data_IF_464106611852
#
_entry.id   IF_464106611852
#
_cell.length_a   1.000
_cell.length_b   1.000
_cell.length_c   1.000
_cell.angle_alpha   90.00
_cell.angle_beta   90.00
_cell.angle_gamma   90.00
#
_symmetry.space_group_name_H-M   'P 1'
#
loop_
_entity.id
_entity.type
_entity.pdbx_description
1 polymer ?
#
# COMPACT_ATOMS: atom_id res chain seq x y z
N UNK A 1 -21.34 -0.59 -22.37
CA UNK A 1 -19.71 -0.51 -22.55
C UNK A 1 -19.40 0.46 -21.80
N UNK A 2 -19.55 0.91 -20.60
CA UNK A 2 -18.96 2.15 -19.41
C UNK A 2 -17.90 0.40 -18.39
N UNK A 3 -18.90 -0.45 -18.29
CA UNK A 3 -17.96 -1.72 -17.47
C UNK A 3 -16.79 -2.38 -17.66
N UNK A 4 -16.59 -2.04 -19.89
CA UNK A 4 -15.54 -2.85 -20.08
C UNK A 4 -14.62 -2.00 -19.74
N UNK A 5 -14.62 -0.84 -19.88
CA UNK A 5 -13.95 0.56 -19.86
C UNK A 5 -12.80 1.18 -18.82
N UNK A 6 -14.29 0.64 -17.78
CA UNK A 6 -13.46 0.82 -16.12
C UNK A 6 -12.75 -1.08 -15.58
N UNK A 7 -13.43 -1.65 -15.91
CA UNK A 7 -12.16 -2.75 -15.95
C UNK A 7 -10.87 -2.49 -16.70
N UNK A 8 -10.62 -1.78 -18.09
CA UNK A 8 -9.58 -2.02 -18.82
C UNK A 8 -8.85 -1.00 -17.93
N UNK A 9 -9.29 0.15 -17.14
CA UNK A 9 -8.61 1.59 -16.86
C UNK A 9 -8.53 0.69 -15.57
N UNK A 10 -8.90 -0.40 -15.07
CA UNK A 10 -8.24 -0.80 -13.75
C UNK A 10 -6.89 -2.03 -13.85
N UNK A 11 -7.36 -3.03 -15.05
CA UNK A 11 -6.20 -3.67 -15.39
C UNK A 11 -4.83 -2.65 -15.37
N UNK A 12 -4.97 -1.88 -16.40
CA UNK A 12 -4.31 -0.43 -16.71
C UNK A 12 -3.39 -0.19 -15.58
N UNK A 13 -4.55 0.85 -14.46
CA UNK A 13 -3.55 1.12 -13.16
C UNK A 13 -3.11 0.01 -12.50
N UNK A 14 -3.20 -1.25 -12.57
CA UNK A 14 -2.91 -2.51 -11.47
C UNK A 14 -1.25 -2.53 -11.91
N UNK A 15 -1.38 -2.46 -13.63
CA UNK A 15 -0.39 -3.28 -13.81
C UNK A 15 0.88 -2.20 -13.66
N UNK A 16 0.42 -0.85 -14.40
CA UNK A 16 1.52 0.29 -14.32
C UNK A 16 1.91 0.52 -12.79
N UNK A 17 1.15 0.38 -11.48
CA UNK A 17 1.52 0.52 -10.29
C UNK A 17 2.55 -0.05 -9.57
N UNK A 18 1.68 -1.35 -10.12
CA UNK A 18 2.74 -3.08 -9.45
C UNK A 18 3.96 -2.74 -10.43
N UNK A 19 4.10 -2.97 -11.43
CA UNK A 19 5.33 -3.03 -12.41
C UNK A 19 6.02 -1.25 -11.80
N UNK A 20 5.71 -0.62 -11.81
CA UNK A 20 6.44 0.56 -11.40
C UNK A 20 7.32 0.17 -9.76
N UNK A 21 6.52 -0.18 -8.78
CA UNK A 21 6.92 -0.52 -7.60
C UNK A 21 7.89 -1.36 -8.07
N UNK A 22 8.11 -2.72 -8.41
CA UNK A 22 8.58 -3.94 -8.67
C UNK A 22 9.87 -3.33 -9.12
N UNK A 23 9.87 -2.63 -10.54
CA UNK A 23 10.90 -1.59 -11.03
C UNK A 23 11.81 -0.43 -10.02
N UNK A 24 11.04 -0.60 -9.60
CA UNK A 24 12.18 0.84 -8.03
C UNK A 24 12.59 -0.41 -7.15
N UNK A 25 12.18 -1.47 -6.94
CA UNK A 25 12.57 -2.32 -5.85
C UNK A 25 13.77 -3.08 -6.71
N UNK A 26 13.77 -3.51 -8.02
CA UNK A 26 14.92 -4.29 -8.88
C UNK A 26 16.14 -3.07 -9.09
N UNK A 27 15.58 -1.89 -9.24
CA UNK A 27 16.63 -0.75 -9.27
C UNK A 27 17.29 -0.31 -7.74
N UNK A 28 16.66 -1.02 -6.89
CA UNK A 28 17.91 -1.21 -5.51
C UNK A 28 18.93 -2.06 -6.05
N UNK A 29 18.44 -3.09 -6.14
CA UNK A 29 19.57 -4.10 -5.95
C UNK A 29 20.56 -4.00 -7.25
N UNK A 30 19.60 -3.43 -8.13
CA UNK A 30 21.34 -3.00 -9.39
C UNK A 30 21.90 -1.97 -8.85
N UNK A 31 21.67 -0.75 -8.32
CA UNK A 31 22.32 0.24 -7.86
C UNK A 31 23.29 -0.35 -7.17
N UNK A 32 23.29 -0.76 -5.95
CA UNK A 32 23.94 -1.16 -5.20
C UNK A 32 24.99 -2.63 -5.18
N UNK A 33 24.37 -3.24 -6.50
CA UNK A 33 25.57 -4.37 -7.03
C UNK A 33 26.44 -3.76 -7.43
N UNK A 34 25.98 -2.85 -8.45
CA UNK A 34 27.10 -1.93 -9.15
C UNK A 34 28.25 -1.22 -8.53
N UNK A 35 27.25 -0.24 -7.89
CA UNK A 35 28.16 0.34 -6.63
C UNK A 35 29.09 -0.61 -5.85
N UNK A 36 28.92 -1.97 -5.66
CA UNK A 36 30.01 -2.48 -4.60
C UNK A 36 30.70 -3.36 -5.86
N UNK A 37 30.56 -3.60 -7.35
CA UNK A 37 31.34 -4.04 -8.03
C UNK A 37 31.06 -5.50 -8.45
N UNK A 38 29.76 -5.90 -8.48
CA UNK A 38 29.37 -7.21 -8.69
C UNK A 38 28.74 -6.99 -9.77
N UNK A 39 28.95 -7.42 -10.64
CA UNK A 39 28.71 -7.90 -12.40
C UNK A 39 27.33 -8.00 -12.50
N UNK A 40 26.57 -7.01 -13.03
CA UNK A 40 24.60 -7.00 -13.42
C UNK A 40 24.90 -7.74 -15.01
N UNK A 41 24.49 -8.45 -15.21
CA UNK A 41 24.02 -9.50 -16.69
C UNK A 41 23.11 -8.86 -17.41
N UNK A 42 21.82 -8.45 -16.54
CA UNK A 42 20.88 -8.45 -16.94
C UNK A 42 19.77 -7.20 -16.18
N UNK A 43 19.25 -6.20 -16.84
CA UNK A 43 18.21 -5.72 -15.87
C UNK A 43 16.88 -5.46 -16.90
N UNK A 44 15.92 -6.22 -16.30
CA UNK A 44 14.83 -6.18 -17.70
C UNK A 44 13.52 -5.49 -16.90
N UNK A 45 12.57 -4.48 -17.63
CA UNK A 45 11.29 -4.65 -17.17
C UNK A 45 10.62 -5.59 -17.77
N UNK A 46 9.34 -6.04 -17.35
CA UNK A 46 8.36 -7.26 -16.86
C UNK A 46 9.44 -8.45 -17.01
N UNK A 47 8.14 -9.61 -16.97
CA UNK A 47 8.87 -11.01 -16.91
C UNK A 47 9.45 -11.80 -18.35
N UNK A 48 10.00 -12.43 -18.82
CA UNK A 48 10.17 -13.22 -19.83
C UNK A 48 8.72 -13.78 -20.52
N UNK A 49 8.83 -14.20 -21.79
CA UNK A 49 9.83 -14.57 -22.70
C UNK A 49 10.67 -12.71 -22.88
N UNK A 50 11.80 -12.70 -23.08
CA UNK A 50 12.20 -11.04 -23.78
C UNK A 50 11.32 -10.43 -25.13
N UNK A 51 10.95 -9.18 -25.48
CA UNK A 51 10.23 -8.65 -26.22
C UNK A 51 11.37 -7.99 -27.14
N UNK A 52 12.11 -7.17 -26.40
CA UNK A 52 12.68 -6.52 -26.46
C UNK A 52 14.20 -5.91 -25.89
N UNK A 53 15.59 -6.14 -26.51
CA UNK A 53 16.75 -5.51 -26.45
C UNK A 53 16.80 -4.19 -26.12
N UNK A 54 16.37 -2.86 -24.99
CA UNK A 54 16.36 -1.24 -24.96
C UNK A 54 17.84 -1.15 -25.72
N UNK A 55 18.80 -1.91 -24.64
CA UNK A 55 20.35 -1.20 -24.34
C UNK A 55 21.32 -2.34 -24.37
N UNK A 56 22.04 -2.73 -25.60
CA UNK A 56 23.33 -3.42 -24.83
C UNK A 56 24.61 -2.57 -23.93
N UNK A 57 24.96 -2.50 -23.03
CA UNK A 57 26.13 -0.86 -22.66
C UNK A 57 27.34 -1.63 -21.51
N UNK A 58 28.00 -1.91 -22.60
CA UNK A 58 28.90 -2.95 -21.49
C UNK A 58 28.82 -4.45 -21.13
N UNK A 59 28.51 -4.85 -19.82
CA UNK A 59 28.19 -5.98 -19.46
C UNK A 59 27.03 -6.10 -19.12
N UNK A 60 26.12 -4.78 -19.17
CA UNK A 60 24.53 -4.83 -18.80
C UNK A 60 24.10 -5.05 -19.64
N UNK A 61 23.03 -6.12 -20.18
CA UNK A 61 21.72 -6.08 -21.17
C UNK A 61 20.48 -5.46 -20.32
N UNK A 62 20.13 -4.76 -20.95
CA UNK A 62 18.49 -3.49 -20.63
C UNK A 62 17.23 -3.97 -21.21
N UNK A 63 16.80 -4.92 -20.53
CA UNK A 63 15.44 -5.52 -21.94
C UNK A 63 13.70 -5.18 -21.23
N UNK A 64 13.17 -5.21 -22.33
CA UNK A 64 11.79 -5.42 -22.09
C UNK A 64 11.23 -6.70 -22.02
N UNK A 65 10.07 -7.02 -21.65
CA UNK A 65 10.09 -8.48 -21.72
C UNK A 65 8.48 -8.35 -21.71
N UNK A 66 7.83 -9.33 -22.38
CA UNK A 66 6.34 -9.64 -23.02
C UNK A 66 5.37 -9.79 -21.50
N UNK A 67 4.94 -10.02 -20.50
CA UNK A 67 5.06 -10.17 -19.54
C UNK A 67 4.85 -8.52 -18.35
N UNK A 68 4.47 -7.57 -18.68
CA UNK A 68 4.03 -6.10 -18.16
C UNK A 68 4.10 -6.60 -16.24
N UNK A 69 4.68 -6.77 -15.92
CA UNK A 69 4.17 -7.74 -14.82
C UNK A 69 5.90 -7.61 -14.03
N UNK A 70 6.51 -6.30 -13.28
CA UNK A 70 7.50 -6.27 -12.55
C UNK A 70 8.55 -5.71 -13.42
N UNK A 71 9.91 -6.43 -12.98
CA UNK A 71 11.01 -6.41 -13.87
C UNK A 71 11.92 -7.35 -12.62
N UNK A 72 12.94 -7.41 -13.03
CA UNK A 72 14.23 -8.07 -12.85
C UNK A 72 15.90 -8.03 -12.90
N UNK A 73 16.52 -7.82 -12.04
CA UNK A 73 17.71 -7.99 -11.88
C UNK A 73 18.72 -9.10 -11.76
N UNK A 74 19.84 -9.31 -12.79
CA UNK A 74 20.50 -10.90 -12.63
C UNK A 74 21.79 -10.31 -12.65
N UNK A 75 21.79 -10.85 -10.94
CA UNK A 75 23.92 -11.19 -10.85
C UNK A 75 24.59 -12.13 -10.92
N UNK A 76 25.64 -11.89 -11.71
CA UNK A 76 26.66 -13.02 -11.86
C UNK A 76 26.80 -13.91 -10.70
N UNK A 77 26.61 -15.21 -11.16
CA UNK A 77 26.05 -16.12 -9.62
C UNK A 77 25.55 -16.05 -8.65
N UNK A 78 24.48 -15.60 -8.62
CA UNK A 78 23.32 -15.17 -7.99
C UNK A 78 22.37 -16.84 -7.44
N UNK A 79 22.24 -17.78 -8.96
CA UNK A 79 21.94 -19.05 -8.97
C UNK A 79 22.73 -20.32 -8.00
N UNK A 80 23.87 -19.63 -7.62
CA UNK A 80 24.54 -20.72 -7.17
C UNK A 80 25.49 -21.42 -8.19
N UNK A 81 25.45 -20.37 -9.38
CA UNK A 81 26.31 -20.70 -10.39
C UNK A 81 28.10 -20.71 -9.72
N UNK A 82 28.84 -22.33 -10.18
CA UNK A 82 30.17 -21.58 -9.77
C UNK A 82 30.88 -20.91 -10.69
N UNK A 83 31.09 -19.41 -10.75
CA UNK A 83 31.84 -18.65 -11.49
C UNK A 83 33.20 -18.41 -11.18
N UNK A 84 34.23 -18.52 -11.53
CA UNK A 84 35.17 -18.01 -11.37
C UNK A 84 35.13 -16.37 -11.53
N UNK A 85 34.35 -16.29 -11.49
CA UNK A 85 34.77 -14.51 -12.01
C UNK A 85 34.56 -13.81 -10.31
N UNK A 86 35.90 -12.66 -10.12
CA UNK A 86 35.96 -12.64 -8.80
C UNK A 86 35.01 -11.58 -8.89
N UNK A 87 33.83 -10.38 -9.52
CA UNK A 87 32.80 -9.71 -9.85
C UNK A 87 31.67 -10.65 -9.35
N UNK A 88 31.68 -12.33 -9.11
CA UNK A 88 30.24 -13.09 -9.08
C UNK A 88 29.76 -12.05 -7.56
N UNK A 89 28.76 -12.13 -7.82
CA UNK A 89 27.51 -12.03 -6.35
C UNK A 89 28.06 -13.29 -5.45
N UNK A 90 28.60 -14.65 -5.55
CA UNK A 90 28.44 -15.60 -4.68
C UNK A 90 29.74 -15.28 -4.21
N UNK A 91 31.00 -14.54 -5.07
CA UNK A 91 32.34 -14.38 -4.04
C UNK A 91 32.48 -13.14 -3.41
N UNK A 92 30.87 -12.43 -3.72
CA UNK A 92 31.24 -11.33 -2.74
C UNK A 92 31.14 -11.55 -0.90
N UNK A 93 31.86 -10.65 -0.13
CA UNK A 93 31.58 -10.51 1.01
C UNK A 93 30.30 -10.98 1.42
N UNK A 94 30.17 -11.21 2.69
CA UNK A 94 28.79 -11.32 3.36
C UNK A 94 27.92 -10.18 3.52
N UNK A 95 28.66 -9.22 3.81
CA UNK A 95 28.25 -7.68 4.32
C UNK A 95 27.35 -7.07 2.83
N UNK A 96 28.63 -7.49 1.13
CA UNK A 96 27.88 -6.92 0.38
C UNK A 96 26.96 -7.37 -0.29
N UNK A 97 26.66 -8.87 -0.11
CA UNK A 97 25.34 -9.85 -0.28
C UNK A 97 24.66 -9.36 0.27
N UNK A 98 24.83 -8.94 1.75
CA UNK A 98 23.16 -8.60 2.70
C UNK A 98 22.70 -7.21 1.89
N UNK A 99 23.96 -6.04 2.06
CA UNK A 99 23.39 -4.87 1.62
C UNK A 99 22.58 -4.70 0.31
N UNK A 100 23.15 -5.52 -1.13
CA UNK A 100 22.48 -5.98 -2.17
C UNK A 100 21.07 -6.25 -1.50
N UNK A 101 20.79 -7.50 -1.43
CA UNK A 101 19.04 -8.10 -1.08
C UNK A 101 18.97 -7.00 -0.25
N UNK A 102 19.29 -6.28 0.69
CA UNK A 102 18.16 -5.44 1.56
C UNK A 102 17.68 -4.11 1.04
N UNK A 103 18.88 -3.92 -0.22
CA UNK A 103 18.31 -2.54 -1.35
C UNK A 103 17.24 -2.51 -1.91
N UNK A 104 16.91 -3.58 -2.33
CA UNK A 104 15.16 -3.90 -2.52
C UNK A 104 13.89 -2.96 -1.70
N UNK A 105 13.93 -3.57 -0.40
CA UNK A 105 13.40 -3.45 0.20
C UNK A 105 13.27 -2.07 0.60
N UNK A 106 14.76 -1.22 1.01
CA UNK A 106 15.08 0.13 1.06
C UNK A 106 14.34 0.89 0.33
N UNK A 107 14.40 0.59 -1.40
CA UNK A 107 13.85 1.51 -2.17
C UNK A 107 12.48 1.82 -2.03
N UNK A 108 11.78 0.54 -1.93
CA UNK A 108 10.60 0.58 -1.63
C UNK A 108 9.94 1.71 -0.44
N UNK A 109 10.55 1.11 0.51
CA UNK A 109 10.50 2.51 1.94
C UNK A 109 10.83 3.81 0.94
N UNK A 110 11.75 3.91 0.78
CA UNK A 110 11.63 5.31 0.09
C UNK A 110 10.90 5.66 -1.12
N UNK A 111 10.12 4.88 -1.93
CA UNK A 111 9.30 4.68 -3.17
C UNK A 111 8.05 5.36 -1.89
N UNK A 112 7.42 4.88 -1.08
CA UNK A 112 6.72 4.68 -0.07
C UNK A 112 6.46 6.32 0.61
N UNK A 113 8.11 6.61 1.07
CA UNK A 113 7.62 7.85 1.53
C UNK A 113 7.64 9.20 1.11
N UNK A 114 8.38 9.29 -0.29
CA UNK A 114 8.27 9.65 -1.26
C UNK A 114 7.18 10.24 -2.15
N UNK A 115 6.16 8.97 -2.35
CA UNK A 115 4.91 9.30 -2.19
C UNK A 115 4.40 9.87 -1.20
N UNK A 116 4.17 9.58 -0.22
CA UNK A 116 3.26 10.15 0.81
C UNK A 116 4.18 11.91 0.87
N UNK A 117 5.39 12.19 0.38
CA UNK A 117 6.08 13.45 0.72
C UNK A 117 5.28 13.89 0.01
N UNK A 118 5.25 13.98 -1.02
CA UNK A 118 4.90 14.34 -2.50
C UNK A 118 2.89 14.59 -2.35
N UNK A 119 2.33 14.36 -1.70
CA UNK A 119 0.85 14.25 -1.71
C UNK A 119 0.91 15.14 -0.54
N UNK A 120 1.44 14.82 1.23
CA UNK A 120 1.36 16.10 2.08
C UNK A 120 2.15 17.33 1.33
N UNK A 121 2.89 17.39 0.62
CA UNK A 121 3.50 18.77 0.32
C UNK A 121 2.66 19.19 -0.75
N UNK A 122 2.32 18.70 -1.73
CA UNK A 122 1.64 19.68 -3.11
C UNK A 122 0.22 19.33 -2.94
N UNK A 123 0.15 18.26 -2.51
CA UNK A 123 -1.73 17.84 -3.28
C UNK A 123 -2.42 16.85 -1.90
N UNK A 124 -2.30 17.17 -1.16
CA UNK A 124 -3.35 17.00 0.48
C UNK A 124 -4.88 17.30 -0.18
N UNK A 125 -5.87 15.98 -0.14
CA UNK A 125 -6.92 16.18 -0.54
C UNK A 125 -7.94 16.82 0.73
N UNK A 126 -8.23 17.54 0.58
CA UNK A 126 -9.39 18.09 1.06
C UNK A 126 -10.71 17.23 1.69
N UNK A 127 -10.89 16.95 2.72
CA UNK A 127 -12.34 15.78 2.73
C UNK A 127 -12.81 16.63 3.63
N UNK A 128 -14.39 15.81 3.37
CA UNK A 128 -15.36 15.83 4.49
C UNK A 128 -15.74 14.82 4.68
N UNK A 129 -16.78 14.72 5.70
CA UNK A 129 -16.96 13.17 5.91
C UNK A 129 -18.92 13.19 6.10
N UNK A 130 -18.86 11.37 5.54
CA UNK A 130 -20.13 11.55 5.22
C UNK A 130 -20.57 10.51 6.11
N UNK A 131 -21.97 10.50 6.48
CA UNK A 131 -22.34 9.68 7.83
C UNK A 131 -23.64 8.95 7.16
N UNK A 132 -24.08 8.06 7.56
CA UNK A 132 -25.14 6.95 7.12
C UNK A 132 -26.52 6.96 8.23
N UNK A 133 -25.75 7.37 9.64
CA UNK A 133 -26.91 7.73 10.41
C UNK A 133 -26.91 8.88 10.86
N UNK A 134 -28.48 9.10 11.55
CA UNK A 134 -28.68 10.28 12.20
C UNK A 134 -29.51 9.92 13.36
N UNK A 135 -28.70 9.84 14.81
CA UNK A 135 -29.69 9.41 15.86
C UNK A 135 -31.01 10.32 15.89
N UNK A 136 -32.25 9.63 16.52
CA UNK A 136 -33.58 10.34 16.86
C UNK A 136 -33.27 11.44 18.14
N UNK A 137 -33.80 12.76 18.07
CA UNK A 137 -33.63 13.47 19.12
C UNK A 137 -32.44 14.37 19.17
N UNK A 138 -31.41 13.40 18.43
CA UNK A 138 -30.15 14.40 17.87
C UNK A 138 -29.79 15.96 17.67
N UNK A 139 -29.44 16.71 18.08
CA UNK A 139 -28.44 17.75 17.32
C UNK A 139 -28.60 18.05 15.72
N UNK A 140 -28.35 16.94 15.43
CA UNK A 140 -27.70 16.29 13.83
C UNK A 140 -29.71 16.56 13.55
N UNK A 141 -30.64 15.66 13.75
CA UNK A 141 -31.63 15.84 13.14
C UNK A 141 -32.61 17.07 13.44
N UNK A 142 -32.25 17.54 14.75
CA UNK A 142 -33.47 18.98 14.97
C UNK A 142 -32.78 20.53 13.43
N UNK A 143 -31.45 19.66 13.54
CA UNK A 143 -30.73 20.75 12.62
C UNK A 143 -31.36 20.82 11.04
N UNK A 144 -31.78 19.28 11.11
CA UNK A 144 -32.26 18.72 9.36
C UNK A 144 -31.41 18.54 8.72
N UNK A 145 -30.56 17.70 9.56
CA UNK A 145 -29.11 16.75 8.48
C UNK A 145 -30.04 15.09 8.23
N UNK A 146 -29.25 14.81 6.88
CA UNK A 146 -30.08 13.40 6.71
C UNK A 146 -28.97 12.79 6.47
N UNK A 147 -29.36 11.29 6.52
CA UNK A 147 -28.07 9.76 6.53
C UNK A 147 -27.57 10.08 4.89
N UNK A 148 -26.60 10.29 4.83
CA UNK A 148 -25.64 10.29 3.35
C UNK A 148 -25.40 11.83 3.19
N UNK A 149 -25.56 12.77 4.25
CA UNK A 149 -25.15 13.91 3.88
C UNK A 149 -23.48 13.59 4.16
N UNK A 150 -22.57 14.43 3.89
CA UNK A 150 -21.30 14.85 4.09
C UNK A 150 -21.17 16.29 4.74
N UNK A 151 -20.51 16.47 5.90
CA UNK A 151 -19.87 17.52 6.50
C UNK A 151 -18.59 17.76 6.01
N UNK A 152 -18.82 19.18 5.26
CA UNK A 152 -17.64 19.89 4.64
C UNK A 152 -16.84 20.75 5.46
N UNK A 153 -17.47 21.34 6.23
CA UNK A 153 -16.75 22.48 6.94
C UNK A 153 -16.98 22.77 8.47
N UNK A 154 -16.52 23.15 9.67
CA UNK A 154 -16.92 23.71 10.55
C UNK A 154 -16.64 25.18 10.68
N UNK A 155 -17.73 25.63 10.51
CA UNK A 155 -17.69 27.33 10.98
C UNK A 155 -16.77 28.14 9.66
N UNK A 156 -16.73 27.77 8.08
CA UNK A 156 -15.92 27.62 7.24
C UNK A 156 -14.32 27.06 7.38
N UNK A 157 -14.34 26.63 8.26
CA UNK A 157 -12.81 25.69 8.52
C UNK A 157 -13.31 24.59 7.78
N UNK A 158 -12.00 24.06 6.94
CA UNK A 158 -12.14 22.73 6.08
C UNK A 158 -11.15 21.78 6.56
N UNK A 159 -11.33 20.63 6.59
CA UNK A 159 -10.43 19.45 6.89
C UNK A 159 -9.68 19.02 5.56
N UNK A 160 -8.45 18.59 6.13
CA UNK A 160 -7.97 17.65 4.59
C UNK A 160 -7.58 16.44 5.50
N UNK A 161 -6.79 15.75 4.95
CA UNK A 161 -6.60 13.82 4.65
C UNK A 161 -5.95 13.35 5.66
N UNK A 162 -4.92 14.44 5.86
CA UNK A 162 -3.79 14.38 6.99
C UNK A 162 -3.59 15.35 8.20
N UNK A 163 -4.78 15.90 8.44
CA UNK A 163 -5.22 16.73 9.52
C UNK A 163 -6.31 16.24 10.27
N UNK A 164 -6.27 16.84 11.43
CA UNK A 164 -6.90 16.24 12.92
C UNK A 164 -8.71 16.19 12.08
N UNK A 165 -8.85 15.10 12.20
CA UNK A 165 -10.24 14.60 11.70
C UNK A 165 -11.55 15.50 12.08
N UNK A 166 -12.81 15.58 11.66
CA UNK A 166 -13.91 16.17 11.54
C UNK A 166 -14.61 15.47 13.17
N UNK A 167 -14.52 14.23 13.57
CA UNK A 167 -15.31 13.80 14.32
C UNK A 167 -14.57 14.94 15.99
N UNK A 168 -12.96 14.55 16.32
CA UNK A 168 -12.96 14.92 17.29
C UNK A 168 -12.93 16.90 17.12
N UNK A 169 -12.89 17.46 16.23
CA UNK A 169 -13.07 18.76 16.43
C UNK A 169 -14.60 19.18 16.91
N UNK A 170 -15.27 17.87 16.64
CA UNK A 170 -16.80 18.59 16.55
C UNK A 170 -16.78 17.40 18.25
N UNK A 171 -15.76 17.14 18.97
CA UNK A 171 -16.25 17.09 20.25
C UNK A 171 -15.31 18.18 21.14
N UNK A 172 -14.16 18.44 20.85
CA UNK A 172 -13.84 19.95 21.54
C UNK A 172 -14.50 20.76 21.28
N UNK A 173 -15.36 20.56 20.99
CA UNK A 173 -16.35 22.02 20.74
C UNK A 173 -17.49 21.85 21.65
N UNK A 174 -18.09 20.67 21.86
CA UNK A 174 -19.47 19.90 22.63
C UNK A 174 -19.58 21.69 23.25
N UNK A 175 -21.56 21.75 23.27
CA UNK A 175 -22.01 22.74 23.79
C UNK A 175 -21.58 24.09 23.06
N UNK A 176 -21.31 23.89 21.67
CA UNK A 176 -21.03 25.21 21.13
C UNK A 176 -22.42 25.19 20.08
N UNK A 177 -22.73 26.32 19.54
CA UNK A 177 -23.63 26.58 18.46
C UNK A 177 -22.50 26.89 17.07
N UNK A 178 -22.85 26.16 15.89
CA UNK A 178 -21.64 26.16 15.25
C UNK A 178 -22.34 25.89 13.39
N UNK A 179 -21.78 26.82 12.49
CA UNK A 179 -22.12 26.36 11.63
C UNK A 179 -21.63 25.52 10.40
N UNK A 180 -22.39 24.30 10.18
CA UNK A 180 -21.70 23.35 9.31
C UNK A 180 -22.01 23.68 8.09
N UNK A 181 -20.91 23.40 6.93
CA UNK A 181 -20.76 23.26 5.46
C UNK A 181 -21.57 21.74 5.46
N UNK A 182 -22.59 21.71 4.88
CA UNK A 182 -23.13 20.37 4.45
C UNK A 182 -23.23 20.21 3.24
N UNK A 183 -22.40 18.75 2.47
CA UNK A 183 -22.78 18.75 1.26
C UNK A 183 -24.10 17.81 1.16
N UNK A 184 -25.30 17.90 0.35
CA UNK A 184 -26.41 16.94 0.15
C UNK A 184 -26.85 16.09 -0.75
N UNK A 185 -26.65 14.58 -0.03
CA UNK A 185 -27.11 13.70 -1.30
C UNK A 185 -27.34 13.67 -2.80
N UNK A 186 -28.46 15.05 -2.54
CA UNK A 186 -29.01 15.14 -4.00
C UNK A 186 -28.10 16.71 -4.64
N UNK A 187 -26.89 16.77 -4.22
CA UNK A 187 -26.16 17.52 -4.67
C UNK A 187 -26.46 19.15 -4.11
N UNK A 188 -25.20 19.91 -4.02
CA UNK A 188 -24.83 21.05 -3.26
C UNK A 188 -24.73 21.25 -2.08
N UNK A 189 -23.97 22.52 -1.51
CA UNK A 189 -23.36 23.20 -0.16
C UNK A 189 -24.33 23.86 0.71
N UNK A 190 -25.21 23.59 1.23
CA UNK A 190 -25.91 24.15 2.28
C UNK A 190 -25.14 24.43 3.75
N UNK A 191 -25.00 25.39 4.03
CA UNK A 191 -24.80 26.02 5.79
C UNK A 191 -25.81 25.91 6.89
N UNK A 192 -25.16 25.29 7.65
CA UNK A 192 -26.59 24.31 9.07
C UNK A 192 -26.03 24.81 10.00
N UNK A 193 -26.89 26.06 10.33
CA UNK A 193 -26.43 26.13 11.75
C UNK A 193 -27.17 24.77 13.18
N UNK A 194 -26.11 24.52 13.66
CA UNK A 194 -26.47 23.65 14.93
C UNK A 194 -25.47 23.54 16.35
N UNK A 195 -26.50 23.42 17.41
CA UNK A 195 -26.23 23.85 18.83
C UNK A 195 -25.45 22.25 19.12
N UNK A 196 -24.58 21.76 19.15
CA UNK A 196 -23.64 20.42 19.46
C UNK A 196 -23.98 20.24 21.24
N UNK A 197 -24.56 18.65 21.95
CA UNK A 197 -24.46 18.66 22.90
C UNK A 197 -23.53 19.09 23.55
N UNK A 198 -24.12 19.45 24.72
CA UNK A 198 -22.77 19.82 25.99
C UNK A 198 -21.87 18.74 26.45
N UNK A 199 -20.67 18.73 27.01
CA UNK A 199 -19.89 18.17 27.49
C UNK A 199 -20.35 16.82 28.48
N UNK A 200 -21.27 17.14 28.99
CA UNK A 200 -21.37 15.99 30.54
C UNK A 200 -22.83 15.54 29.80
N UNK A 201 -23.28 15.20 28.50
CA UNK A 201 -24.00 14.66 27.79
C UNK A 201 -23.32 13.55 26.63
N UNK A 202 -22.08 14.18 26.71
CA UNK A 202 -21.45 12.85 25.54
C UNK A 202 -20.36 11.84 26.86
N UNK A 203 -20.65 10.42 26.27
CA UNK A 203 -19.60 9.25 26.59
C UNK A 203 -19.14 8.99 25.40
N UNK A 204 -18.51 7.52 25.45
CA UNK A 204 -17.99 6.53 24.73
C UNK A 204 -18.70 6.39 23.35
N UNK A 205 -20.29 6.00 23.59
CA UNK A 205 -20.55 6.14 22.44
C UNK A 205 -21.59 6.94 21.91
N UNK A 206 -21.61 8.00 22.51
CA UNK A 206 -22.73 9.14 22.42
C UNK A 206 -21.57 10.44 21.79
N UNK A 207 -22.36 10.39 20.25
CA UNK A 207 -21.31 11.84 20.06
C UNK A 207 -21.71 13.20 19.68
N UNK A 208 -20.87 14.16 19.96
CA UNK A 208 -21.67 15.99 20.09
C UNK A 208 -22.56 16.30 19.11
N UNK A 209 -22.41 15.93 18.00
CA UNK A 209 -23.93 16.07 16.66
C UNK A 209 -24.65 15.35 17.05
N UNK A 210 -24.56 14.09 16.74
CA UNK A 210 -25.52 12.64 17.04
C UNK A 210 -25.52 12.22 15.78
N UNK A 211 -24.50 11.97 15.23
CA UNK A 211 -24.06 10.86 13.86
C UNK A 211 -23.16 9.97 14.35
N UNK A 212 -24.23 8.79 13.43
CA UNK A 212 -23.55 7.64 13.71
C UNK A 212 -23.54 6.95 12.33
N UNK A 213 -22.26 5.48 13.12
CA UNK A 213 -22.21 4.40 11.38
C UNK A 213 -21.82 2.92 12.57
N UNK A 214 -21.80 2.07 11.40
CA UNK A 214 -22.11 0.77 11.67
C UNK A 214 -20.74 0.18 11.40
N UNK A 215 -20.62 -1.11 11.37
CA UNK A 215 -19.87 -1.87 10.44
C UNK A 215 -20.10 -2.20 9.21
N UNK A 216 -21.23 -2.41 9.14
CA UNK A 216 -22.35 -2.65 7.79
C UNK A 216 -22.55 -1.32 7.09
N UNK A 217 -22.20 -0.11 7.80
CA UNK A 217 -22.33 1.23 7.24
C UNK A 217 -21.41 2.37 8.19
N UNK A 218 -19.66 2.13 8.09
CA UNK A 218 -18.83 2.86 8.03
C UNK A 218 -18.89 4.64 7.62
N UNK A 219 -18.74 5.08 8.34
CA UNK A 219 -18.08 6.66 8.20
C UNK A 219 -17.28 6.65 7.00
N UNK A 220 -17.42 7.85 5.52
CA UNK A 220 -17.26 7.42 4.87
C UNK A 220 -16.31 8.93 4.53
N UNK A 221 -15.25 9.04 3.63
CA UNK A 221 -14.26 10.45 3.45
C UNK A 221 -14.96 10.65 1.82
N UNK A 222 -15.37 12.28 1.86
CA UNK A 222 -15.82 12.63 0.95
C UNK A 222 -15.12 13.82 0.66
N UNK A 223 -14.49 13.31 -0.73
CA UNK A 223 -13.78 14.33 -1.54
C UNK A 223 -14.44 15.17 -2.20
N UNK A 224 -13.79 16.87 -2.47
CA UNK A 224 -14.30 18.04 -2.74
C UNK A 224 -13.40 17.62 -4.25
N UNK A 225 -12.29 17.06 -4.44
CA UNK A 225 -11.38 17.27 -5.56
C UNK A 225 -10.34 18.50 -5.78
N UNK A 226 -10.59 19.35 -4.30
CA UNK A 226 -9.83 20.16 -4.32
C UNK A 226 -8.34 19.17 -3.15
N UNK A 227 -7.27 20.47 -3.21
CA UNK A 227 -5.66 20.15 -2.76
C UNK A 227 -5.45 21.37 -1.94
N UNK A 228 -4.65 20.83 -1.21
CA UNK A 228 -3.95 22.05 0.05
C UNK A 228 -2.50 21.56 0.04
N UNK A 229 -1.56 22.43 -0.47
CA UNK A 229 -0.13 22.41 -0.01
C UNK A 229 0.42 22.45 1.81
N UNK A 230 1.25 21.82 1.56
CA UNK A 230 2.22 22.62 3.59
C UNK A 230 3.59 22.81 3.24
N UNK A 231 3.96 23.43 4.01
CA UNK A 231 5.57 23.97 4.09
C UNK A 231 6.58 22.18 3.52
N UNK A 232 7.25 22.18 3.77
CA UNK A 232 8.43 21.03 3.04
C UNK A 232 8.85 20.36 4.65
N UNK A 233 9.03 21.32 5.75
CA UNK A 233 9.23 20.75 7.09
C UNK A 233 8.31 19.54 7.45
N UNK A 234 7.13 20.36 7.59
CA UNK A 234 5.64 19.45 8.04
C UNK A 234 5.31 18.57 7.44
N UNK A 235 5.21 17.89 5.72
CA UNK A 235 5.61 17.35 5.05
C UNK A 235 6.09 16.15 4.88
N UNK A 236 7.36 16.36 5.66
CA UNK A 236 8.61 15.61 5.58
C UNK A 236 8.29 14.69 7.17
N UNK A 237 7.47 15.37 8.16
CA UNK A 237 7.02 14.96 9.05
C UNK A 237 6.17 13.67 8.95
N UNK A 238 4.78 14.00 8.40
CA UNK A 238 3.52 13.45 7.66
C UNK A 238 3.94 11.96 6.85
N UNK A 239 5.07 12.40 5.86
CA UNK A 239 5.57 11.47 5.09
C UNK A 239 6.30 10.28 6.07
N UNK A 240 7.10 10.50 7.07
CA UNK A 240 7.44 9.97 8.31
C UNK A 240 6.55 9.55 8.79
N UNK A 241 5.47 9.57 9.40
CA UNK A 241 4.13 8.95 10.41
C UNK A 241 3.52 8.22 9.68
N UNK A 242 3.37 8.72 8.46
CA UNK A 242 2.65 7.79 7.59
C UNK A 242 3.07 6.59 6.90
N UNK A 243 4.65 6.66 6.64
CA UNK A 243 5.44 5.62 6.17
C UNK A 243 5.59 4.61 7.23
N UNK A 244 5.43 4.56 8.45
CA UNK A 244 5.93 4.22 9.66
C UNK A 244 4.51 3.46 10.24
N UNK A 245 3.32 4.50 10.44
CA UNK A 245 2.19 4.23 10.36
C UNK A 245 1.35 2.69 9.49
N UNK A 246 2.24 2.67 7.89
CA UNK A 246 1.73 1.53 7.36
C UNK A 246 2.25 0.58 7.59
N UNK A 247 3.65 0.60 7.82
CA UNK A 247 4.61 -0.31 7.88
C UNK A 247 3.86 -1.35 9.53
N UNK A 248 3.72 -0.57 10.31
CA UNK A 248 3.24 -0.89 12.02
C UNK A 248 1.47 -1.56 11.41
N UNK A 249 1.39 -1.01 10.12
CA UNK A 249 -0.66 -1.83 9.90
C UNK A 249 -0.15 -3.18 8.87
N UNK A 250 0.70 -2.97 8.35
CA UNK A 250 1.01 -3.94 7.53
C UNK A 250 1.76 -5.28 8.48
N UNK A 251 2.09 -5.06 9.30
CA UNK A 251 3.21 -6.34 10.28
C UNK A 251 2.10 -6.79 11.21
N UNK A 252 1.11 -5.87 11.66
CA UNK A 252 -0.31 -6.17 12.44
C UNK A 252 -1.02 -6.90 11.43
N UNK A 253 -1.51 -6.92 10.18
CA UNK A 253 -2.19 -7.82 9.20
C UNK A 253 -1.48 -8.82 9.02
N UNK A 254 -0.08 -8.96 8.86
CA UNK A 254 0.69 -10.36 8.82
C UNK A 254 0.89 -11.23 10.24
N UNK A 255 0.56 -10.20 11.09
CA UNK A 255 -0.09 -11.10 12.74
C UNK A 255 -1.10 -11.76 12.58
N UNK A 256 -2.35 -11.33 11.55
CA UNK A 256 -3.40 -11.60 12.01
C UNK A 256 -3.76 -12.70 10.74
N UNK A 257 -3.35 -12.72 9.99
CA UNK A 257 -3.36 -14.15 8.85
C UNK A 257 -2.46 -15.02 9.48
N UNK A 258 -1.40 -14.74 10.16
CA UNK A 258 -0.81 -15.81 10.46
C UNK A 258 -1.70 -16.69 11.55
N UNK A 259 -2.11 -15.76 12.85
CA UNK A 259 -3.05 -16.28 13.58
C UNK A 259 -4.31 -17.02 13.28
N UNK A 260 -5.37 -16.40 12.06
CA UNK A 260 -6.70 -16.83 11.81
C UNK A 260 -5.48 -18.70 10.93
N UNK A 261 -4.50 -18.32 10.24
CA UNK A 261 -4.65 -19.28 9.65
C UNK A 261 -4.26 -20.56 10.30
N UNK A 262 -3.61 -20.61 11.53
CA UNK A 262 -3.32 -21.37 12.68
C UNK A 262 -4.86 -22.02 13.69
N UNK A 263 -5.72 -21.01 13.86
CA UNK A 263 -7.09 -21.17 14.36
C UNK A 263 -8.01 -21.80 13.71
N UNK A 264 -7.94 -21.41 12.17
CA UNK A 264 -9.22 -21.96 11.32
C UNK A 264 -8.57 -21.54 10.00
N UNK A 265 -7.62 -22.94 9.15
CA UNK A 265 -7.02 -22.55 8.09
C UNK A 265 -7.68 -22.37 7.03
N UNK A 266 -9.56 -22.58 6.97
CA UNK A 266 -10.79 -22.88 6.14
C UNK A 266 -11.49 -21.39 5.81
N UNK A 267 -10.58 -20.63 7.01
CA UNK A 267 -11.20 -19.14 7.31
C UNK A 267 -11.16 -18.32 6.37
N UNK A 268 -11.85 -16.94 5.51
CA UNK A 268 -11.23 -16.44 4.61
C UNK A 268 -10.34 -15.78 5.15
N UNK A 269 -9.11 -15.16 4.02
CA UNK A 269 -7.78 -14.70 4.47
C UNK A 269 -8.27 -13.57 5.00
N UNK A 270 -7.66 -12.85 6.09
CA UNK A 270 -7.79 -11.18 6.36
C UNK A 270 -7.38 -10.09 5.21
N UNK A 271 -6.79 -10.80 3.90
CA UNK A 271 -5.50 -9.60 3.36
C UNK A 271 -6.74 -10.18 1.87
N UNK A 272 -6.21 -9.28 0.77
CA UNK A 272 -6.81 -9.16 -0.62
C UNK A 272 -5.28 -9.61 -1.16
N UNK A 273 -5.91 -10.19 -2.52
CA UNK A 273 -5.20 -11.27 -3.42
C UNK A 273 -5.31 -9.92 -4.42
N UNK A 274 -4.40 -10.78 -5.61
CA UNK A 274 -3.61 -9.65 -6.76
C UNK A 274 -5.23 -9.30 -7.33
N UNK A 275 -6.45 -9.98 -7.12
CA UNK A 275 -8.12 -9.29 -7.91
C UNK A 275 -8.48 -8.20 -6.59
N UNK A 276 -8.15 -8.54 -5.47
CA UNK A 276 -9.24 -7.63 -4.55
C UNK A 276 -8.08 -6.37 -4.31
N UNK A 277 -6.99 -6.04 -4.53
CA UNK A 277 -5.57 -5.24 -4.67
C UNK A 277 -5.88 -4.38 -6.12
N UNK A 278 -6.79 -4.78 -7.14
CA UNK A 278 -6.92 -5.07 -8.37
C UNK A 278 -8.06 -3.83 -8.48
N UNK A 279 -9.28 -4.55 -7.85
CA UNK A 279 -10.49 -4.18 -7.81
C UNK A 279 -10.41 -2.40 -6.86
N UNK A 280 -9.45 -2.79 -5.99
CA UNK A 280 -9.60 -1.73 -4.45
C UNK A 280 -8.56 -0.56 -5.58
N UNK A 281 -7.57 -1.08 -6.39
CA UNK A 281 -6.91 0.20 -7.07
C UNK A 281 -8.34 1.25 -8.15
N UNK A 282 -9.21 0.41 -8.77
CA UNK A 282 -9.98 0.69 -9.64
C UNK A 282 -10.98 1.27 -9.00
N UNK A 283 -11.68 1.02 -7.74
CA UNK A 283 -12.64 1.88 -6.98
C UNK A 283 -11.96 2.89 -6.51
N UNK A 284 -10.94 3.44 -6.05
CA UNK A 284 -10.29 4.33 -5.40
C UNK A 284 -10.08 5.44 -6.73
N UNK A 285 -9.76 5.10 -7.55
CA UNK A 285 -9.64 5.91 -8.78
C UNK A 285 -10.80 6.25 -9.11
N UNK A 286 -12.09 5.43 -9.12
CA UNK A 286 -13.40 5.98 -9.63
C UNK A 286 -13.78 7.35 -8.55
N UNK A 287 -13.78 6.19 -7.16
CA UNK A 287 -14.29 7.60 -6.18
C UNK A 287 -13.52 8.84 -5.88
N UNK A 288 -12.42 8.66 -5.41
CA UNK A 288 -11.04 9.95 -4.99
C UNK A 288 -10.32 9.80 -5.64
N UNK A 289 -10.00 9.44 -7.50
CA UNK A 289 -9.39 10.15 -7.98
C UNK A 289 -8.19 9.82 -7.70
N UNK A 290 -7.15 10.43 -8.69
CA UNK A 290 -5.85 9.94 -9.16
C UNK A 290 -4.95 9.86 -8.20
N UNK A 291 -4.91 11.18 -6.83
CA UNK A 291 -3.97 11.16 -6.01
C UNK A 291 -4.17 10.00 -4.87
N UNK A 292 -5.14 9.75 -4.56
CA UNK A 292 -5.88 8.67 -3.74
C UNK A 292 -5.71 7.63 -4.13
N UNK A 293 -5.58 7.19 -5.24
CA UNK A 293 -4.79 6.27 -6.24
C UNK A 293 -3.38 6.21 -5.89
N UNK A 294 -2.79 7.45 -6.08
CA UNK A 294 -1.31 7.89 -5.95
C UNK A 294 -0.57 7.48 -4.11
N UNK A 295 -1.72 7.52 -3.40
CA UNK A 295 -1.74 7.46 -2.15
C UNK A 295 -1.82 5.55 -1.77
N UNK A 296 -2.48 4.54 -2.49
CA UNK A 296 -2.60 3.21 -2.66
C UNK A 296 -1.09 2.71 -2.80
N UNK A 297 -0.69 3.39 -4.01
CA UNK A 297 0.75 3.24 -4.49
C UNK A 297 1.81 3.28 -3.34
N UNK A 298 1.49 4.02 -2.91
CA UNK A 298 2.40 4.08 -1.46
C UNK A 298 2.17 2.88 -0.43
N UNK A 299 1.38 2.89 0.19
CA UNK A 299 0.70 1.68 1.36
C UNK A 299 1.39 0.26 0.25
N UNK A 300 1.04 0.07 -1.37
CA UNK A 300 1.53 -1.24 -1.62
C UNK A 300 3.00 -0.90 -1.77
N UNK A 301 3.97 0.21 -1.78
CA UNK A 301 5.03 0.10 -1.89
C UNK A 301 5.90 0.08 -0.21
N UNK A 302 5.20 0.20 1.05
CA UNK A 302 5.20 -0.11 1.88
C UNK A 302 5.28 -1.26 1.77
N UNK A 303 4.08 -2.42 1.61
CA UNK A 303 3.45 -3.39 1.47
C UNK A 303 4.91 -4.57 1.18
N UNK A 304 5.45 -4.14 -0.39
CA UNK A 304 5.77 -4.92 -1.20
C UNK A 304 7.33 -4.61 0.12
N UNK A 305 8.28 -3.66 0.81
CA UNK A 305 9.04 -3.75 1.30
C UNK A 305 9.12 -4.96 2.55
N UNK A 306 7.80 -4.61 3.06
CA UNK A 306 7.71 -5.70 4.69
C UNK A 306 7.40 -6.80 3.75
N UNK A 307 6.88 -7.33 2.89
CA UNK A 307 6.94 -8.84 2.36
C UNK A 307 8.11 -9.32 1.86
N UNK A 308 9.13 -8.40 1.45
CA UNK A 308 10.34 -9.11 0.67
C UNK A 308 11.28 -9.34 1.95
N UNK A 309 10.66 -8.41 2.48
CA UNK A 309 12.14 -8.61 3.94
C UNK A 309 11.53 -9.85 5.23
N UNK A 310 10.63 -10.23 4.51
CA UNK A 310 10.16 -11.57 5.69
C UNK A 310 11.38 -12.83 5.42
N UNK A 311 11.65 -13.62 6.46
CA UNK A 311 12.82 -14.58 5.97
C UNK A 311 11.69 -16.20 5.52
N UNK A 312 11.24 -15.77 4.32
CA UNK A 312 10.76 -16.72 3.61
C UNK A 312 11.38 -17.10 1.70
N UNK A 313 11.84 -17.91 1.77
CA UNK A 313 12.19 -18.04 -0.04
C UNK A 313 10.67 -18.21 -0.39
N UNK A 314 10.70 -17.56 -2.02
CA UNK A 314 11.88 -16.98 -2.06
C UNK A 314 12.27 -15.62 -2.55
N UNK A 315 11.31 -15.23 -1.38
CA UNK A 315 12.08 -13.17 -0.95
C UNK A 315 13.35 -13.02 -1.07
N UNK A 316 13.04 -11.83 -0.86
CA UNK A 316 14.93 -10.89 -0.40
C UNK A 316 15.57 -11.51 0.91
N UNK A 317 14.57 -11.53 2.19
CA UNK A 317 14.90 -11.86 3.47
C UNK A 317 15.14 -13.36 3.55
N UNK A 318 14.25 -14.03 3.07
CA UNK A 318 14.51 -15.58 2.82
C UNK A 318 16.05 -15.78 1.88
N UNK A 319 16.36 -15.20 1.34
CA UNK A 319 17.59 -15.02 0.39
C UNK A 319 18.41 -14.68 1.42
N UNK A 320 18.20 -13.95 2.24
CA UNK A 320 19.60 -13.11 3.30
C UNK A 320 19.83 -14.54 4.44
N UNK A 321 18.17 -14.91 5.11
CA UNK A 321 18.62 -16.06 5.83
C UNK A 321 19.13 -17.27 5.32
N UNK A 322 19.46 -17.45 4.32
CA UNK A 322 19.68 -18.44 3.70
C UNK A 322 21.52 -18.44 2.91
N UNK A 323 21.99 -17.27 2.72
CA UNK A 323 23.00 -16.60 3.11
C UNK A 323 23.80 -16.80 4.50
N UNK A 324 23.19 -16.39 5.74
CA UNK A 324 23.42 -16.03 7.26
C UNK A 324 23.71 -17.82 7.46
N UNK A 325 22.80 -19.05 7.01
CA UNK A 325 22.40 -19.83 7.19
C UNK A 325 24.19 -20.67 6.89
N UNK A 326 24.22 -20.25 5.75
CA UNK A 326 25.43 -21.20 4.84
C UNK A 326 26.42 -20.68 5.58
N UNK A 327 26.80 -19.77 5.95
CA UNK A 327 27.90 -18.58 6.79
C UNK A 327 28.07 -19.68 8.43
N UNK A 328 26.86 -19.98 8.61
CA UNK A 328 27.07 -20.35 9.93
C UNK A 328 27.69 -22.15 9.87
N UNK A 329 26.72 -22.81 9.28
CA UNK A 329 26.56 -24.40 9.02
C UNK A 329 27.30 -24.71 7.63
N UNK A 330 27.65 -24.13 7.26
CA UNK A 330 29.25 -24.68 5.98
C UNK A 330 28.55 -25.39 5.23
N UNK A 331 29.83 -26.34 4.73
CA UNK A 331 28.84 -27.17 3.64
C UNK A 331 27.68 -28.35 4.08
N UNK A 332 27.73 -28.17 5.24
CA UNK A 332 26.12 -28.78 5.60
C UNK A 332 24.86 -28.43 4.40
N UNK A 333 24.94 -27.33 4.06
CA UNK A 333 24.12 -26.88 3.43
C UNK A 333 24.31 -26.72 2.25
N UNK A 334 23.86 -27.71 0.97
CA UNK A 334 24.21 -28.12 -0.31
C UNK A 334 23.32 -27.53 -1.27
N UNK A 335 24.29 -27.02 -2.58
CA UNK A 335 23.24 -26.41 -3.65
C UNK A 335 22.45 -26.86 -4.10
N UNK A 336 21.44 -27.75 -3.34
CA UNK A 336 20.48 -28.89 -4.19
C UNK A 336 19.91 -28.28 -2.94
N UNK A 337 20.14 -28.31 -1.83
CA UNK A 337 19.19 -28.31 -0.62
C UNK A 337 18.83 -26.23 -0.78
N UNK A 338 19.45 -25.68 -0.83
CA UNK A 338 19.32 -24.62 -1.45
C UNK A 338 18.15 -24.44 -2.41
N UNK A 339 18.55 -25.12 -3.58
CA UNK A 339 17.49 -24.74 -5.03
C UNK A 339 16.10 -25.22 -4.42
N UNK A 340 16.40 -26.44 -4.07
CA UNK A 340 14.48 -27.08 -3.34
C UNK A 340 14.18 -26.45 -2.57
N UNK A 341 14.97 -25.29 -1.71
CA UNK A 341 14.16 -24.37 -0.42
C UNK A 341 13.64 -23.28 -1.64
N UNK A 342 14.06 -22.90 -2.16
CA UNK A 342 13.59 -21.95 -3.15
C UNK A 342 12.15 -22.30 -4.15
N UNK A 343 12.52 -23.31 -4.69
CA UNK A 343 10.95 -24.24 -5.55
C UNK A 343 10.07 -24.41 -4.49
N UNK A 344 10.40 -25.18 -2.96
CA UNK A 344 9.21 -25.35 -2.37
C UNK A 344 8.76 -24.03 -2.19
N UNK A 345 9.35 -22.86 -1.06
CA UNK A 345 8.76 -21.91 -0.79
C UNK A 345 8.16 -20.73 -2.11
N UNK A 346 8.54 -20.74 -3.50
CA UNK A 346 7.98 -20.26 -4.76
C UNK A 346 6.40 -21.53 -4.78
N UNK A 347 6.45 -22.69 -4.67
CA UNK A 347 5.34 -23.27 -5.14
C UNK A 347 4.45 -22.68 -3.66
N UNK A 348 4.80 -22.78 -2.57
CA UNK A 348 3.94 -22.39 -1.60
C UNK A 348 3.47 -21.05 -1.72
N UNK A 349 4.51 -20.16 -2.44
CA UNK A 349 3.61 -18.86 -2.64
C UNK A 349 2.41 -18.62 -3.57
N UNK A 350 3.07 -19.57 -4.20
CA UNK A 350 1.67 -19.57 -5.60
C UNK A 350 0.57 -19.92 -5.43
N UNK A 351 0.43 -21.20 -4.42
CA UNK A 351 -0.96 -21.98 -4.12
C UNK A 351 -1.26 -20.83 -2.87
N UNK A 352 -0.64 -20.31 -2.23
CA UNK A 352 -1.11 -19.21 -1.37
C UNK A 352 -1.96 -17.69 -2.29
N UNK A 353 -1.12 -17.57 -3.17
CA UNK A 353 -1.63 -16.24 -3.99
C UNK A 353 -2.92 -16.97 -4.85
N UNK A 354 -3.16 -18.33 -5.25
CA UNK A 354 -4.00 -18.89 -5.82
C UNK A 354 -5.27 -19.17 -4.67
N UNK A 355 -4.62 -20.11 -3.39
CA UNK A 355 -6.13 -19.46 -2.28
C UNK A 355 -6.47 -18.30 -2.42
N UNK A 356 -5.84 -17.07 -2.33
CA UNK A 356 -6.53 -15.94 -1.51
C UNK A 356 -7.21 -15.24 -2.83
N UNK A 357 -6.36 -15.59 -4.48
CA UNK A 357 -7.44 -14.87 -4.95
C UNK A 357 -8.72 -15.52 -5.36
N UNK A 358 -8.74 -16.89 -5.13
CA UNK A 358 -10.11 -17.49 -5.25
C UNK A 358 -11.20 -17.02 -4.58
N UNK A 359 -10.56 -16.28 -2.86
CA UNK A 359 -11.87 -15.79 -2.12
C UNK A 359 -11.83 -14.57 -2.77
N UNK A 360 -10.88 -13.84 -2.94
CA UNK A 360 -11.22 -12.59 -3.93
C UNK A 360 -12.73 -12.65 -5.00
N UNK A 361 -12.34 -13.28 -5.69
CA UNK A 361 -13.63 -13.61 -6.54
C UNK A 361 -14.85 -13.86 -5.79
N UNK A 362 -14.92 -14.92 -4.94
CA UNK A 362 -15.85 -15.52 -4.33
C UNK A 362 -16.16 -14.11 -3.16
N UNK A 363 -15.85 -13.46 -3.00
CA UNK A 363 -15.94 -11.84 -2.39
C UNK A 363 -16.88 -11.18 -3.21
N UNK A 364 -16.27 -10.74 -4.36
CA UNK A 364 -16.58 -9.98 -5.46
C UNK A 364 -17.35 -10.09 -6.07
N UNK A 365 -17.67 -11.65 -6.27
CA UNK A 365 -19.71 -11.75 -6.75
C UNK A 365 -20.59 -11.92 -5.93
N UNK A 366 -20.43 -11.19 -4.49
CA UNK A 366 -21.06 -11.47 -3.96
C UNK A 366 -21.86 -10.52 -3.36
N UNK A 367 -21.54 -9.26 -4.53
CA UNK A 367 -21.58 -8.02 -4.26
C UNK A 367 -22.17 -7.59 -5.92
#
# INVERSE_FOLDING_TARGET
MSGLFDSAITIVLFFLILGTLVVIHELGHFITARLAGVRVLEFGVGFPPRAKVLRSSGETLYTLNWLPIGGFVKLEGEDGDDTNDPRSFANAPLLTRLVILVAGVVMNLIGAFLIFLFIAWLATPVVGLRFPIVEPGSPAEAAGLRPNDAIVSIDNERFDFFGEGLLPALRERAGDTLVLGVARSDGGIENITVTLRPTEELDEDTGALGISATTEAPFEPYFFGEYVGRDLPSAIGIAGDETIRWFGLILSGLGQLASTFIDDPTAPPPVQGPVGIATAIGDVFRSAGPIMTLYVAGILSANLALVNALPFPPLDGGRMLVIVLKRIFGRRISLQAERLTYFVGFAFLMAFLIWVTVFDIIRGGAT
#
